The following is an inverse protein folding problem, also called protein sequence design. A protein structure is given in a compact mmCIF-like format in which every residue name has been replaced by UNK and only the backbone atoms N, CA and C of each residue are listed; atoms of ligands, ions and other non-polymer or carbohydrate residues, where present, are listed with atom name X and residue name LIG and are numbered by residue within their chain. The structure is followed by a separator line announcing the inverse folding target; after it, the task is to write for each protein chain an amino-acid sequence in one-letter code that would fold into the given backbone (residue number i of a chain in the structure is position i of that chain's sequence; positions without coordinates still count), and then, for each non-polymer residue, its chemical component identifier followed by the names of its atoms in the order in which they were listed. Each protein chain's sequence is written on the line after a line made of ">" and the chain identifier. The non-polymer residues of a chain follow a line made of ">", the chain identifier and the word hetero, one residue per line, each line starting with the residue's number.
data_IF_869759848723
#
_entry.id   IF_869759848723
#
_cell.length_a   1.000
_cell.length_b   1.000
_cell.length_c   1.000
_cell.angle_alpha   90.00
_cell.angle_beta   90.00
_cell.angle_gamma   90.00
#
_symmetry.space_group_name_H-M   'P 1'
#
loop_
_entity.id
_entity.type
_entity.pdbx_description
1 polymer ?
#
# COMPACT_ATOMS: atom_id res chain seq x y z
N UNK A 1 40.41 12.62 -4.04
CA UNK A 1 38.99 12.56 -4.40
C UNK A 1 39.09 11.34 -5.46
N UNK A 2 38.58 10.00 -5.40
CA UNK A 2 38.01 9.24 -6.10
C UNK A 2 36.85 9.81 -7.81
N UNK A 3 37.66 9.97 -9.14
CA UNK A 3 36.35 10.06 -9.76
C UNK A 3 35.20 9.52 -9.69
N UNK A 4 34.67 8.53 -9.01
CA UNK A 4 33.22 7.94 -8.23
C UNK A 4 32.92 8.48 -7.16
N UNK A 5 33.61 9.25 -6.63
CA UNK A 5 32.80 10.15 -5.49
C UNK A 5 32.21 11.44 -6.20
N UNK A 6 32.83 11.91 -7.14
CA UNK A 6 32.12 13.12 -8.01
C UNK A 6 31.14 13.10 -8.65
N UNK A 7 30.73 11.78 -9.50
CA UNK A 7 29.78 11.04 -9.77
C UNK A 7 28.34 10.72 -9.11
N UNK A 8 28.75 10.49 -8.11
CA UNK A 8 27.39 10.54 -7.09
C UNK A 8 26.84 11.69 -6.94
N UNK A 9 25.39 12.19 -6.62
CA UNK A 9 24.86 13.36 -6.34
C UNK A 9 25.02 13.90 -5.15
N UNK A 10 25.11 14.70 -4.12
CA UNK A 10 25.00 15.00 -3.06
C UNK A 10 23.86 14.78 -2.78
N UNK A 11 23.55 14.25 -0.94
CA UNK A 11 22.67 13.32 -0.53
C UNK A 11 21.56 14.83 -0.29
N UNK A 12 20.55 15.21 -0.45
CA UNK A 12 19.66 16.02 -0.65
C UNK A 12 18.51 15.33 0.28
N UNK A 13 18.32 16.06 1.71
CA UNK A 13 17.48 15.75 2.91
C UNK A 13 16.15 16.55 2.97
N UNK A 14 15.06 16.04 3.09
CA UNK A 14 14.04 16.75 3.20
C UNK A 14 13.04 16.46 4.40
N UNK A 15 12.96 17.35 5.21
CA UNK A 15 11.93 17.34 6.29
C UNK A 15 10.69 16.16 6.40
N UNK A 16 10.91 15.42 7.57
CA UNK A 16 10.19 13.89 7.12
C UNK A 16 8.53 14.13 7.75
N UNK A 17 7.56 15.41 7.45
CA UNK A 17 6.99 15.91 7.86
C UNK A 17 6.21 15.99 6.39
N UNK A 18 7.09 16.57 5.53
CA UNK A 18 6.66 16.54 4.33
C UNK A 18 6.43 15.20 3.09
N UNK A 19 6.84 14.10 3.80
CA UNK A 19 6.26 12.73 3.50
C UNK A 19 4.84 12.40 4.08
N UNK A 20 4.73 12.77 5.22
CA UNK A 20 3.39 13.05 5.84
C UNK A 20 2.59 13.28 4.69
N UNK A 21 2.74 15.05 4.72
CA UNK A 21 1.78 15.41 4.00
C UNK A 21 1.64 15.19 2.38
N UNK A 22 2.48 14.57 1.97
CA UNK A 22 2.71 13.77 0.46
C UNK A 22 1.41 13.02 0.48
N UNK A 23 1.78 12.04 1.51
CA UNK A 23 0.83 10.59 1.62
C UNK A 23 -0.81 10.98 1.69
N UNK A 24 -0.93 11.93 2.44
CA UNK A 24 -1.98 12.42 3.14
C UNK A 24 -2.79 12.64 1.56
N UNK A 25 -2.44 13.63 0.95
CA UNK A 25 -2.56 14.67 -0.02
C UNK A 25 -2.63 13.55 -1.27
N UNK A 26 -1.86 12.08 -1.43
CA UNK A 26 -1.55 11.38 -2.52
C UNK A 26 -3.19 10.28 -2.55
N UNK A 27 -3.10 10.26 -0.91
CA UNK A 27 -4.72 9.06 -1.20
C UNK A 27 -5.90 10.18 -1.15
N UNK A 28 -5.85 11.52 -0.84
CA UNK A 28 -7.16 12.50 -1.66
C UNK A 28 -6.81 12.73 -3.33
N UNK A 29 -5.77 12.56 -3.75
CA UNK A 29 -6.04 12.97 -5.03
C UNK A 29 -6.12 11.10 -5.77
N UNK A 30 -5.78 10.24 -5.17
CA UNK A 30 -5.94 8.77 -5.60
C UNK A 30 -7.62 8.54 -5.64
N UNK A 31 -8.33 9.17 -4.78
CA UNK A 31 -9.64 8.73 -4.45
C UNK A 31 -10.52 9.38 -5.48
N UNK A 32 -9.87 10.96 -5.59
CA UNK A 32 -10.84 11.78 -6.71
C UNK A 32 -10.33 11.23 -7.90
N UNK A 33 -9.13 11.15 -8.35
CA UNK A 33 -9.08 10.24 -9.51
C UNK A 33 -9.68 9.08 -9.81
N UNK A 34 -9.75 7.85 -8.97
CA UNK A 34 -10.52 6.62 -8.96
C UNK A 34 -12.06 6.98 -9.06
N UNK A 35 -12.79 7.70 -8.60
CA UNK A 35 -14.10 8.39 -9.02
C UNK A 35 -14.08 8.35 -10.22
N UNK A 36 -13.35 9.37 -10.80
CA UNK A 36 -13.33 10.19 -12.31
C UNK A 36 -13.07 8.61 -13.10
N UNK A 37 -12.32 7.62 -12.87
CA UNK A 37 -11.88 6.43 -13.93
C UNK A 37 -13.06 5.68 -13.40
N UNK A 38 -13.67 5.23 -12.46
CA UNK A 38 -14.61 3.97 -12.38
C UNK A 38 -15.90 4.52 -13.25
N UNK A 39 -16.60 6.55 -13.01
CA UNK A 39 -17.34 6.40 -14.35
C UNK A 39 -17.01 6.53 -15.37
N UNK A 40 -16.08 6.79 -15.75
CA UNK A 40 -15.14 6.53 -17.09
C UNK A 40 -15.54 5.21 -17.37
N UNK A 41 -15.48 4.24 -16.81
CA UNK A 41 -15.27 2.58 -17.33
C UNK A 41 -16.93 2.57 -16.98
N UNK A 42 -17.55 3.23 -16.05
CA UNK A 42 -18.93 2.41 -16.51
C UNK A 42 -19.06 3.22 -17.54
N UNK A 43 -19.50 4.39 -18.30
CA UNK A 43 -20.09 4.77 -18.94
C UNK A 43 -19.26 4.08 -20.54
N UNK A 44 -17.75 3.38 -20.39
CA UNK A 44 -17.58 2.92 -21.83
C UNK A 44 -18.24 1.39 -21.57
N UNK A 45 -18.77 0.95 -20.46
CA UNK A 45 -19.36 -0.11 -20.55
C UNK A 45 -20.80 -0.04 -20.89
N UNK A 46 -20.84 0.84 -20.64
CA UNK A 46 -22.49 1.42 -21.17
C UNK A 46 -22.86 1.30 -22.78
N UNK A 47 -21.90 2.00 -22.94
CA UNK A 47 -21.27 2.64 -24.62
C UNK A 47 -21.09 1.14 -25.97
N UNK A 48 -20.45 0.11 -24.31
CA UNK A 48 -19.87 -1.27 -25.55
C UNK A 48 -21.61 -1.94 -25.22
N UNK A 49 -22.77 -1.83 -24.37
CA UNK A 49 -23.45 -2.58 -24.06
C UNK A 49 -24.73 -1.83 -24.92
N UNK A 50 -24.69 -0.30 -25.37
CA UNK A 50 -25.49 -0.17 -26.55
C UNK A 50 -24.93 -0.26 -27.89
N UNK A 51 -23.52 -0.46 -27.82
CA UNK A 51 -23.46 -1.05 -29.59
C UNK A 51 -23.38 -2.79 -29.71
N UNK A 52 -24.15 -3.59 -28.45
CA UNK A 52 -24.43 -4.98 -28.67
C UNK A 52 -23.18 -5.94 -28.22
N UNK A 53 -21.57 -5.04 -27.59
CA UNK A 53 -20.78 -5.83 -27.68
C UNK A 53 -20.58 -7.03 -26.25
N UNK A 54 -21.45 -6.29 -25.67
CA UNK A 54 -21.83 -6.75 -23.93
C UNK A 54 -23.13 -6.96 -23.69
N UNK A 55 -23.54 -8.27 -23.20
CA UNK A 55 -24.57 -8.77 -22.23
C UNK A 55 -25.16 -7.21 -21.26
N UNK A 56 -26.35 -7.06 -21.37
CA UNK A 56 -26.59 -5.76 -20.54
C UNK A 56 -26.19 -6.08 -19.22
N UNK A 57 -26.06 -5.31 -17.92
CA UNK A 57 -26.20 -6.04 -17.01
C UNK A 57 -27.36 -6.45 -16.28
N UNK A 58 -27.27 -7.56 -15.42
CA UNK A 58 -28.29 -8.13 -15.02
C UNK A 58 -29.44 -6.96 -14.11
N UNK A 59 -30.48 -6.91 -14.24
CA UNK A 59 -32.03 -6.00 -14.17
C UNK A 59 -31.51 -6.35 -12.67
N UNK A 60 -31.64 -5.62 -11.69
CA UNK A 60 -31.66 -5.73 -9.91
C UNK A 60 -33.40 -5.71 -10.11
N UNK A 61 -33.34 -7.11 -9.29
CA UNK A 61 -34.84 -7.29 -8.93
C UNK A 61 -35.22 -6.18 -7.76
N UNK A 62 -35.96 -5.13 -8.10
CA UNK A 62 -36.84 -4.74 -7.34
C UNK A 62 -37.78 -5.47 -6.15
N UNK A 63 -36.82 -5.99 -4.81
CA UNK A 63 -37.94 -6.35 -3.69
C UNK A 63 -38.85 -5.31 -3.05
N UNK A 64 -39.94 -5.35 -3.73
CA UNK A 64 -41.13 -4.57 -3.15
C UNK A 64 -41.11 -5.27 -1.36
N UNK A 65 -40.41 -4.55 -0.45
CA UNK A 65 -41.42 -4.71 0.72
C UNK A 65 -41.97 -3.58 1.45
N UNK A 66 -42.56 -3.28 1.87
CA UNK A 66 -43.69 -2.52 2.59
C UNK A 66 -42.96 -2.59 3.74
N UNK A 67 -42.41 -1.73 4.56
CA UNK A 67 -42.81 -1.21 5.99
C UNK A 67 -42.28 -0.06 5.94
N UNK A 68 -43.42 0.93 6.55
CA UNK A 68 -43.33 2.35 6.93
C UNK A 68 -42.01 2.33 8.17
N UNK A 69 -41.11 3.16 7.92
CA UNK A 69 -40.32 3.51 9.09
C UNK A 69 -39.71 5.09 8.84
N UNK A 70 -40.03 5.99 9.34
CA UNK A 70 -39.24 7.16 9.03
C UNK A 70 -37.99 7.26 10.11
N UNK A 71 -36.79 8.02 9.16
CA UNK A 71 -35.65 7.13 9.76
C UNK A 71 -34.55 7.67 8.73
N UNK A 72 -34.52 9.26 8.75
CA UNK A 72 -33.46 9.81 7.48
C UNK A 72 -31.94 9.79 8.02
N UNK A 73 -31.11 8.18 8.01
CA UNK A 73 -30.09 8.67 7.94
C UNK A 73 -29.47 7.83 6.49
N UNK A 74 -28.88 8.66 5.63
CA UNK A 74 -28.12 8.20 4.78
C UNK A 74 -27.10 7.69 4.82
N UNK A 75 -27.50 6.11 5.18
CA UNK A 75 -25.94 4.91 5.23
C UNK A 75 -26.23 5.07 3.66
N UNK A 76 -24.96 5.45 3.18
CA UNK A 76 -24.53 4.99 1.62
C UNK A 76 -24.49 3.14 1.73
N UNK A 77 -24.59 2.35 1.10
CA UNK A 77 -24.79 1.16 0.89
C UNK A 77 -22.83 0.38 1.32
N UNK A 78 -23.20 -0.03 2.39
CA UNK A 78 -21.72 -0.22 3.12
C UNK A 78 -20.25 -1.17 1.51
N UNK A 79 -21.08 -1.54 1.03
CA UNK A 79 -20.19 -2.38 -0.48
C UNK A 79 -19.75 -1.29 -1.47
N UNK A 80 -20.20 -0.38 -1.86
CA UNK A 80 -19.63 0.48 -2.42
C UNK A 80 -18.50 1.40 -2.34
N UNK A 81 -17.89 1.71 -0.72
CA UNK A 81 -17.14 2.42 -0.24
C UNK A 81 -15.69 1.27 -0.08
N UNK A 82 -15.86 0.38 0.00
CA UNK A 82 -15.10 -0.74 0.22
C UNK A 82 -14.39 -1.08 -1.34
N UNK A 83 -14.69 -1.05 -2.44
CA UNK A 83 -14.41 -1.14 -3.86
C UNK A 83 -13.63 -0.23 -3.68
N UNK A 84 -14.00 1.11 -3.50
CA UNK A 84 -13.62 2.53 -4.15
C UNK A 84 -12.09 2.12 -2.89
N UNK A 85 -11.92 1.76 -1.95
CA UNK A 85 -10.93 2.37 -1.24
C UNK A 85 -9.85 1.12 -1.69
N UNK A 86 -10.43 -0.48 -1.66
CA UNK A 86 -9.46 -1.35 -2.61
C UNK A 86 -8.64 -0.44 -3.80
N UNK A 87 -9.74 0.00 -4.87
CA UNK A 87 -9.20 0.68 -6.18
C UNK A 87 -7.97 1.57 -5.60
N UNK A 88 -7.94 2.50 -4.61
CA UNK A 88 -7.15 3.34 -4.26
C UNK A 88 -5.78 2.29 -3.40
N UNK A 89 -6.19 1.59 -2.95
CA UNK A 89 -5.41 0.38 -2.08
C UNK A 89 -4.30 0.24 -3.19
N UNK A 90 -4.62 -0.47 -4.21
CA UNK A 90 -4.21 -1.13 -5.24
C UNK A 90 -2.78 -0.13 -6.11
N UNK A 91 -3.66 0.77 -6.49
CA UNK A 91 -2.62 2.32 -7.02
C UNK A 91 -1.53 2.63 -6.13
N UNK A 92 -1.98 2.78 -4.92
CA UNK A 92 -1.07 2.99 -4.05
C UNK A 92 -0.01 1.90 -3.59
N UNK A 93 -0.19 0.64 -3.45
CA UNK A 93 1.15 -0.25 -3.75
C UNK A 93 1.52 -0.72 -4.68
N UNK A 94 1.17 0.00 -5.91
CA UNK A 94 1.64 -0.08 -7.14
C UNK A 94 2.99 1.12 -7.31
N UNK A 95 2.62 2.33 -6.55
CA UNK A 95 3.43 3.28 -6.63
C UNK A 95 4.32 3.04 -5.69
N UNK A 96 4.02 2.40 -4.75
CA UNK A 96 5.00 2.23 -3.50
C UNK A 96 5.88 0.70 -4.34
N UNK A 97 5.50 -0.07 -5.22
CA UNK A 97 6.21 -0.74 -5.76
C UNK A 97 7.45 -0.47 -6.73
N UNK A 98 6.76 1.03 -7.17
CA UNK A 98 7.87 1.60 -8.16
C UNK A 98 9.24 2.12 -7.32
N UNK A 99 8.53 2.92 -6.29
CA UNK A 99 9.43 3.38 -5.61
C UNK A 99 10.49 2.24 -4.58
N UNK A 100 10.10 1.07 -3.95
CA UNK A 100 11.16 0.19 -3.49
C UNK A 100 11.95 -0.37 -4.52
N UNK A 101 11.52 -0.50 -5.52
CA UNK A 101 12.52 -1.38 -6.93
C UNK A 101 13.47 -0.78 -6.88
N UNK A 102 13.13 0.80 -7.57
CA UNK A 102 14.18 1.72 -7.95
C UNK A 102 15.16 2.04 -6.59
N UNK A 103 14.86 1.85 -5.80
CA UNK A 103 15.33 2.44 -4.37
C UNK A 103 16.14 1.24 -4.30
N UNK A 104 15.79 0.46 -4.29
CA UNK A 104 16.78 -1.16 -4.10
C UNK A 104 17.43 -1.11 -4.99
N UNK A 105 17.04 -0.66 -6.12
CA UNK A 105 18.86 -1.35 -7.04
C UNK A 105 19.66 0.16 -6.60
N UNK A 106 19.41 1.43 -6.25
CA UNK A 106 19.98 2.49 -5.93
C UNK A 106 21.28 1.60 -4.73
N UNK A 107 20.22 1.19 -3.98
CA UNK A 107 21.35 1.03 -2.38
C UNK A 107 21.79 -0.74 -2.27
N UNK A 108 21.75 -1.20 -3.28
CA UNK A 108 22.85 -2.66 -3.53
C UNK A 108 23.69 -2.26 -4.90
N UNK A 109 24.06 -1.02 -5.39
CA UNK A 109 24.51 -0.66 -6.40
C UNK A 109 26.15 -1.45 -6.12
N UNK A 110 26.72 -1.35 -5.04
CA UNK A 110 27.62 -1.85 -4.58
C UNK A 110 27.60 -2.87 -3.61
N UNK A 111 26.88 -3.72 -3.72
CA UNK A 111 26.50 -4.83 -2.98
C UNK A 111 26.59 -6.53 -3.21
N UNK A 112 27.25 -7.61 -2.86
CA UNK A 112 27.15 -8.16 -3.34
C UNK A 112 25.73 -8.76 -3.61
N UNK A 113 25.24 -9.82 -4.55
CA UNK A 113 23.89 -10.27 -4.39
C UNK A 113 23.90 -11.04 -3.48
N UNK A 114 21.94 -11.14 -3.01
CA UNK A 114 21.83 -12.26 -1.77
C UNK A 114 22.08 -13.61 -2.40
N UNK A 115 22.41 -13.69 -1.31
CA UNK A 115 22.24 -15.99 -1.28
C UNK A 115 20.77 -16.36 -0.90
N UNK A 116 21.06 -15.99 0.37
CA UNK A 116 19.43 -16.05 0.89
C UNK A 116 18.39 -15.20 1.31
N UNK A 117 17.25 -15.59 0.92
CA UNK A 117 15.97 -14.78 1.21
C UNK A 117 15.95 -14.36 2.51
N UNK A 118 16.54 -14.83 3.36
CA UNK A 118 16.60 -14.04 5.10
C UNK A 118 17.40 -12.69 4.97
N UNK A 119 18.91 -13.06 4.11
CA UNK A 119 19.80 -11.90 3.89
C UNK A 119 18.58 -10.72 3.36
N UNK A 120 18.32 -10.84 2.51
CA UNK A 120 17.18 -9.89 1.33
C UNK A 120 16.51 -9.27 2.58
N UNK A 121 16.08 -10.13 3.43
CA UNK A 121 14.71 -9.92 4.59
C UNK A 121 15.46 -8.41 5.92
N UNK A 122 16.53 -8.90 6.02
CA UNK A 122 17.34 -8.34 6.76
C UNK A 122 17.79 -6.94 6.45
N UNK A 123 17.94 -7.10 5.02
CA UNK A 123 18.30 -5.93 4.18
C UNK A 123 17.31 -4.65 3.99
N UNK A 124 16.41 -5.41 3.85
CA UNK A 124 15.07 -4.69 4.10
C UNK A 124 14.56 -3.62 5.75
N UNK A 125 14.89 -4.53 6.43
CA UNK A 125 14.80 -4.06 7.94
C UNK A 125 15.92 -3.32 8.97
N UNK A 126 17.11 -3.56 8.03
CA UNK A 126 18.49 -2.35 8.09
C UNK A 126 18.20 -1.38 7.58
N UNK A 127 18.60 -1.57 6.24
CA UNK A 127 19.14 -0.69 5.13
C UNK A 127 17.62 -0.08 4.61
N UNK A 128 16.86 -0.58 3.52
CA UNK A 128 15.59 -0.23 3.51
C UNK A 128 14.87 0.71 4.30
N UNK A 129 14.58 0.42 5.04
CA UNK A 129 13.68 0.14 6.57
C UNK A 129 14.39 2.45 7.21
N UNK A 130 15.65 2.03 7.22
CA UNK A 130 16.09 3.34 7.66
C UNK A 130 16.47 4.58 7.01
N UNK A 131 16.88 3.39 5.60
CA UNK A 131 16.60 5.10 4.48
C UNK A 131 15.37 5.56 4.45
N UNK A 132 14.27 4.81 4.63
CA UNK A 132 12.92 5.65 4.04
C UNK A 132 12.25 6.49 5.29
N UNK A 133 12.40 6.22 6.62
CA UNK A 133 11.93 6.36 8.06
C UNK A 133 13.02 6.74 9.10
N UNK A 134 14.21 6.65 8.66
CA UNK A 134 15.36 6.82 9.74
C UNK A 134 15.25 6.08 10.85
N UNK A 135 14.94 4.25 10.57
CA UNK A 135 14.13 3.89 12.22
C UNK A 135 14.80 2.54 11.67
N UNK A 136 15.03 1.34 12.34
CA UNK A 136 14.93 -0.16 12.07
C UNK A 136 13.96 -0.37 12.45
N UNK A 137 13.60 -2.11 11.45
CA UNK A 137 12.07 -2.69 12.10
C UNK A 137 12.28 -3.09 13.69
N UNK A 138 11.59 -3.13 14.63
CA UNK A 138 11.21 -3.58 15.60
C UNK A 138 11.51 -4.76 15.71
N UNK A 139 10.89 -5.75 15.26
CA UNK A 139 11.25 -6.82 15.34
C UNK A 139 11.01 -7.92 13.86
N UNK A 140 11.68 -8.75 13.86
CA UNK A 140 11.58 -10.13 12.74
C UNK A 140 11.48 -11.12 13.20
N UNK A 141 10.17 -11.63 12.82
CA UNK A 141 10.21 -13.05 13.34
C UNK A 141 9.93 -14.18 12.02
N UNK A 142 10.67 -15.46 11.21
CA UNK A 142 10.60 -16.31 10.75
C UNK A 142 10.02 -17.64 10.88
N UNK A 143 9.36 -18.69 9.98
CA UNK A 143 9.49 -20.26 10.19
C UNK A 143 10.39 -20.17 9.14
N UNK A 144 11.36 -19.79 8.53
CA UNK A 144 12.12 -20.87 8.06
C UNK A 144 11.99 -21.00 6.47
N UNK A 145 10.34 -21.31 6.47
CA UNK A 145 9.70 -22.07 5.56
C UNK A 145 9.16 -21.02 4.75
N UNK A 146 9.59 -19.65 4.43
CA UNK A 146 9.61 -18.81 3.50
C UNK A 146 8.36 -17.72 3.80
N UNK A 147 8.50 -17.80 5.07
CA UNK A 147 6.99 -16.81 5.87
C UNK A 147 7.83 -15.94 6.68
N UNK A 148 8.20 -14.88 6.55
CA UNK A 148 8.52 -13.55 7.36
C UNK A 148 7.61 -12.53 8.11
N UNK A 149 7.85 -11.93 9.57
CA UNK A 149 6.76 -11.65 9.94
C UNK A 149 7.74 -10.13 10.52
N UNK A 150 7.43 -8.86 9.62
CA UNK A 150 8.23 -7.57 10.38
C UNK A 150 7.41 -6.81 10.95
N UNK A 151 7.65 -6.02 12.66
CA UNK A 151 6.75 -5.52 13.26
C UNK A 151 7.86 -4.31 13.48
N UNK A 152 6.82 -3.17 13.41
CA UNK A 152 7.34 -1.60 13.52
C UNK A 152 6.12 -1.42 14.54
N UNK A 153 6.65 -1.09 16.08
CA UNK A 153 6.27 -0.60 17.01
C UNK A 153 5.55 1.02 17.24
N UNK A 154 6.02 1.53 16.16
CA UNK A 154 5.69 3.41 16.42
C UNK A 154 6.14 4.02 14.89
N UNK A 155 5.28 2.91 14.06
CA UNK A 155 5.82 3.00 12.85
C UNK A 155 5.01 4.84 12.33
N UNK A 156 6.19 5.20 11.59
CA UNK A 156 6.55 6.80 11.69
C UNK A 156 4.75 7.09 10.87
N UNK A 157 4.54 6.37 9.99
CA UNK A 157 3.43 7.14 8.87
C UNK A 157 2.35 6.98 9.61
N UNK A 158 1.76 6.11 10.48
CA UNK A 158 0.78 6.21 11.27
C UNK A 158 0.27 7.36 12.51
N UNK A 159 1.56 7.47 13.18
CA UNK A 159 1.70 8.40 14.48
C UNK A 159 0.82 9.74 14.44
N UNK A 160 0.30 9.91 13.69
CA UNK A 160 -0.34 11.07 13.23
C UNK A 160 -1.44 10.94 12.22
N UNK A 161 -2.00 9.87 12.60
CA UNK A 161 -3.44 9.36 12.15
C UNK A 161 -4.29 8.86 12.80
N UNK A 162 -5.28 10.22 13.13
CA UNK A 162 -6.77 9.90 13.68
C UNK A 162 -7.58 10.92 12.75
N UNK A 163 -8.92 10.81 13.42
CA UNK A 163 -10.16 10.23 12.89
C UNK A 163 -11.03 10.75 13.84
N UNK A 164 -12.12 11.90 13.54
CA UNK A 164 -13.17 12.36 14.35
C UNK A 164 -14.18 11.44 14.82
N UNK A 165 -14.63 10.94 13.70
CA UNK A 165 -15.29 9.62 13.36
C UNK A 165 -15.51 8.88 14.39
N UNK A 166 -14.39 8.32 15.14
CA UNK A 166 -13.95 7.49 15.89
C UNK A 166 -12.60 6.58 15.31
N UNK A 167 -12.62 5.18 16.32
CA UNK A 167 -11.53 4.40 16.42
C UNK A 167 -11.53 3.44 14.73
N UNK A 168 -12.67 3.14 14.58
CA UNK A 168 -12.80 2.11 13.27
C UNK A 168 -12.39 2.99 11.84
N UNK A 169 -12.47 4.69 11.66
CA UNK A 169 -12.14 5.16 10.60
C UNK A 169 -10.85 5.60 10.57
N UNK A 170 -10.38 5.59 12.05
CA UNK A 170 -9.00 5.80 12.12
C UNK A 170 -8.16 4.61 11.56
N UNK A 171 -8.90 3.57 11.77
CA UNK A 171 -8.31 2.32 11.43
C UNK A 171 -7.80 1.89 10.43
N UNK A 172 -9.33 2.12 9.60
CA UNK A 172 -9.48 2.16 7.66
C UNK A 172 -8.03 3.14 7.12
N UNK A 173 -8.55 4.29 7.42
CA UNK A 173 -7.15 5.55 6.82
C UNK A 173 -5.89 4.87 7.41
N UNK A 174 -5.96 4.16 8.27
CA UNK A 174 -4.08 3.85 8.70
C UNK A 174 -4.02 2.39 7.85
N UNK A 175 -5.08 1.19 7.26
CA UNK A 175 -4.90 0.36 6.62
C UNK A 175 -4.44 0.80 5.37
N UNK A 176 -4.81 1.64 4.55
CA UNK A 176 -4.93 2.51 3.33
C UNK A 176 -3.79 2.97 3.66
N UNK A 177 -2.57 4.16 4.51
CA UNK A 177 -1.70 4.65 4.33
C UNK A 177 -0.85 3.41 4.45
N UNK A 178 -0.78 2.12 4.99
CA UNK A 178 0.04 0.99 4.79
C UNK A 178 0.57 0.55 3.99
N UNK A 179 -0.62 0.71 3.13
CA UNK A 179 -0.25 -0.22 1.49
C UNK A 179 0.92 0.73 0.61
N UNK A 180 1.57 1.51 0.86
CA UNK A 180 2.59 2.13 0.22
C UNK A 180 3.47 2.00 0.38
N UNK A 181 3.96 1.48 1.85
CA UNK A 181 4.88 0.69 2.60
C UNK A 181 4.75 -0.32 2.07
N UNK A 182 3.95 -1.33 2.16
CA UNK A 182 3.77 -2.71 1.48
C UNK A 182 4.16 -3.14 0.29
N UNK A 183 3.45 -1.52 -0.41
CA UNK A 183 4.34 -1.69 -1.89
C UNK A 183 5.98 -1.55 -1.75
N UNK A 184 6.23 -0.34 -1.04
CA UNK A 184 7.57 -1.08 -1.40
C UNK A 184 8.56 -1.99 -0.80
N UNK A 185 8.11 -2.46 0.21
CA UNK A 185 8.88 -4.30 0.03
C UNK A 185 8.64 -5.20 -0.85
N UNK A 186 6.98 -4.92 -1.40
CA UNK A 186 7.45 -5.69 -2.23
C UNK A 186 7.89 -5.62 -3.66
N UNK A 187 8.33 -4.35 -3.75
CA UNK A 187 9.23 -3.75 -5.14
C UNK A 187 10.74 -4.16 -4.73
N UNK A 188 11.07 -3.86 -3.72
CA UNK A 188 12.18 -4.36 -3.17
C UNK A 188 12.70 -5.55 -3.17
N UNK A 189 11.55 -6.38 -2.61
CA UNK A 189 11.73 -7.87 -3.51
C UNK A 189 11.76 -8.62 -4.63
N UNK A 190 11.08 -7.48 -5.10
CA UNK A 190 10.88 -7.85 -6.86
C UNK A 190 12.56 -8.21 -7.18
N UNK A 191 12.73 -6.63 -7.08
CA UNK A 191 14.20 -6.34 -7.64
C UNK A 191 15.93 -7.30 -7.07
N UNK A 192 15.12 -7.77 -5.66
CA UNK A 192 16.32 -8.69 -5.31
C UNK A 192 15.84 -10.46 -6.20
N UNK A 193 14.76 -10.36 -6.77
CA UNK A 193 14.32 -11.61 -7.22
C UNK A 193 13.36 -12.82 -6.16
N UNK A 194 12.78 -11.99 -5.19
CA UNK A 194 11.78 -12.94 -4.55
C UNK A 194 10.75 -12.09 -4.91
N UNK A 195 9.87 -13.06 -5.43
CA UNK A 195 8.25 -12.73 -5.97
C UNK A 195 7.24 -12.90 -4.92
N UNK A 196 7.69 -12.36 -3.57
CA UNK A 196 6.18 -12.66 -2.70
C UNK A 196 4.93 -11.30 -2.31
N UNK A 197 3.86 -11.85 -1.65
CA UNK A 197 2.61 -11.30 -1.40
C UNK A 197 3.50 -10.66 0.10
N UNK A 198 2.62 -9.34 0.19
CA UNK A 198 3.05 -8.42 1.62
C UNK A 198 1.96 -8.08 1.74
N UNK A 199 1.27 -8.48 3.04
CA UNK A 199 -0.08 -7.96 3.93
C UNK A 199 0.74 -7.10 4.60
N UNK A 200 -0.17 -5.85 5.05
CA UNK A 200 -0.08 -5.28 6.26
C UNK A 200 -0.76 -5.61 6.81
N UNK A 201 -1.10 -5.87 8.44
CA UNK A 201 -1.69 -5.93 9.51
C UNK A 201 -1.56 -4.76 10.08
N UNK A 202 -2.67 -4.31 10.58
CA UNK A 202 -2.70 -3.24 11.84
C UNK A 202 -4.12 -3.62 12.30
N UNK A 203 -3.63 -2.99 13.88
CA UNK A 203 -4.48 -3.56 14.90
C UNK A 203 -4.92 -2.32 15.90
N UNK A 204 -4.24 -1.52 16.08
CA UNK A 204 -4.08 -0.65 16.91
C UNK A 204 -2.70 0.77 16.17
N UNK A 205 -3.07 1.57 15.61
CA UNK A 205 -1.72 2.64 14.99
C UNK A 205 -1.37 3.10 16.62
N UNK A 206 0.10 2.68 17.04
CA UNK A 206 1.18 3.08 16.03
C UNK A 206 1.75 1.81 15.17
N UNK A 207 1.07 0.67 15.91
CA UNK A 207 1.67 -0.03 15.74
C UNK A 207 1.40 -0.91 14.08
N UNK A 208 2.52 -1.50 13.23
CA UNK A 208 2.51 -2.27 12.38
C UNK A 208 2.93 -3.27 12.34
N UNK A 209 1.92 -4.73 11.42
CA UNK A 209 2.97 -5.87 11.21
C UNK A 209 2.73 -6.00 9.42
N UNK A 210 3.73 -6.40 8.88
CA UNK A 210 4.39 -6.76 7.57
C UNK A 210 4.53 -8.73 7.22
N UNK A 211 3.26 -8.93 7.26
CA UNK A 211 2.99 -10.36 6.74
C UNK A 211 3.88 -10.69 5.28
N UNK A 212 5.17 -10.92 5.37
CA UNK A 212 5.91 -11.27 4.09
C UNK A 212 6.14 -12.89 3.96
N UNK A 213 5.16 -13.65 2.71
CA UNK A 213 4.82 -14.58 1.94
C UNK A 213 5.85 -15.21 1.16
N UNK A 214 7.04 -15.89 0.64
CA UNK A 214 7.99 -15.91 -0.19
C UNK A 214 6.99 -17.46 -0.95
N UNK A 215 6.89 -17.23 -2.30
CA UNK A 215 6.75 -18.84 -2.57
C UNK A 215 7.72 -19.65 -2.32
N UNK A 216 7.92 -21.37 -2.26
CA UNK A 216 9.06 -21.76 -1.90
C UNK A 216 9.36 -21.77 -3.68
N UNK A 217 10.91 -21.64 -4.13
CA UNK A 217 11.22 -21.58 -5.47
C UNK A 217 11.26 -23.48 -5.59
N UNK A 218 10.64 -23.56 -6.92
CA UNK A 218 10.96 -25.23 -6.74
C UNK A 218 12.68 -25.65 -7.31
#
# INVERSE_FOLDING_TARGET
>A
MSLVALADPPAVYVDGAAMDCLVIEAVSALRASSAVAAARATKIELEMAQAGFVPPPPVAKLQHSSKDSVGSNTARPHSYVDEEDEGVRSRLEAIGLHVGANYAEKLCRDRPLFSDSLDAIKFICKELWVSCWDKQVDNLRTNHRGVFVLQDNTFKPLTRISSWEGRAETLKRAKLAAAFPAGIIRGALSRMGLHGTVTPEITAPPHCTFQIKLPKNT
#
